data_IF_440991296082
#
_entry.id   IF_440991296082
#
_cell.length_a   1.000
_cell.length_b   1.000
_cell.length_c   1.000
_cell.angle_alpha   90.00
_cell.angle_beta   90.00
_cell.angle_gamma   90.00
#
_symmetry.space_group_name_H-M   'P 1'
#
loop_
_entity.id
_entity.type
_entity.pdbx_description
1 polymer ?
#
# COMPACT_ATOMS: atom_id res chain seq x y z
N UNK A 1 -27.51 2.97 -1.53
CA UNK A 1 -26.31 4.73 -1.75
C UNK A 1 -26.01 4.04 -3.13
N UNK A 2 -26.05 4.91 -4.57
CA UNK A 2 -25.25 4.60 -5.27
C UNK A 2 -23.84 4.94 -4.76
N UNK A 3 -23.05 4.03 -5.95
CA UNK A 3 -21.20 3.71 -5.29
C UNK A 3 -20.31 5.33 -5.29
N UNK A 4 -19.56 5.14 -4.07
CA UNK A 4 -19.13 6.49 -4.29
C UNK A 4 -18.80 7.28 -5.40
N UNK A 5 -17.88 6.70 -6.80
CA UNK A 5 -17.89 6.83 -7.68
C UNK A 5 -19.07 7.78 -8.48
N UNK A 6 -20.12 7.87 -8.13
CA UNK A 6 -21.33 8.46 -8.64
C UNK A 6 -21.43 9.85 -8.02
N UNK A 7 -21.29 9.55 -6.80
CA UNK A 7 -21.63 10.96 -5.64
C UNK A 7 -20.17 12.11 -5.64
N UNK A 8 -19.20 12.12 -6.38
CA UNK A 8 -17.83 12.50 -6.15
C UNK A 8 -18.15 14.18 -6.73
N UNK A 9 -17.86 15.18 -6.50
CA UNK A 9 -17.76 16.64 -6.67
C UNK A 9 -15.97 16.97 -7.47
N UNK A 10 -16.25 17.66 -8.04
CA UNK A 10 -15.24 17.86 -8.53
C UNK A 10 -14.64 19.47 -8.87
N UNK A 11 -13.50 19.81 -8.40
CA UNK A 11 -13.26 21.33 -8.31
C UNK A 11 -11.60 21.95 -8.59
N UNK A 12 -11.75 22.19 -9.76
CA UNK A 12 -10.33 22.60 -10.43
C UNK A 12 -9.55 23.75 -9.75
N UNK A 13 -8.27 23.71 -9.50
CA UNK A 13 -7.12 24.72 -8.88
C UNK A 13 -6.56 25.16 -10.29
N UNK A 14 -6.15 26.71 -10.96
CA UNK A 14 -5.08 26.30 -11.62
C UNK A 14 -3.69 26.35 -11.01
N UNK A 15 -3.15 25.53 -11.63
CA UNK A 15 -1.98 25.11 -10.94
C UNK A 15 -1.87 24.69 -9.82
N UNK A 16 -2.56 24.13 -9.41
CA UNK A 16 -2.89 23.06 -8.68
C UNK A 16 -3.63 21.77 -8.08
N UNK A 17 -3.79 21.44 -7.36
CA UNK A 17 -4.50 19.98 -7.35
C UNK A 17 -5.99 20.12 -7.45
N UNK A 18 -6.53 19.16 -8.04
CA UNK A 18 -7.83 19.03 -8.25
C UNK A 18 -8.53 18.54 -7.04
N UNK A 19 -9.23 19.27 -5.98
CA UNK A 19 -10.08 18.67 -4.78
C UNK A 19 -11.43 17.81 -5.56
N UNK A 20 -11.37 16.64 -5.07
CA UNK A 20 -12.54 16.03 -4.79
C UNK A 20 -13.14 15.78 -4.00
N UNK A 21 -14.40 15.25 -3.68
CA UNK A 21 -15.20 15.35 -2.11
C UNK A 21 -16.34 14.21 -2.48
N UNK A 22 -17.33 13.87 -1.89
CA UNK A 22 -18.30 12.84 -1.58
C UNK A 22 -19.07 13.58 -0.76
N UNK A 23 -18.51 14.21 0.67
CA UNK A 23 -19.82 14.15 2.04
C UNK A 23 -19.38 15.59 2.38
N UNK A 24 -18.21 15.84 2.52
CA UNK A 24 -17.15 16.79 2.87
C UNK A 24 -17.30 18.13 2.37
N UNK A 25 -17.66 19.38 2.64
CA UNK A 25 -17.61 20.53 1.97
C UNK A 25 -16.35 20.80 1.67
N UNK A 26 -16.50 21.74 0.52
CA UNK A 26 -15.29 22.43 0.27
C UNK A 26 -15.06 24.36 0.71
N UNK A 27 -13.92 24.80 1.13
CA UNK A 27 -13.36 25.73 1.13
C UNK A 27 -12.71 26.35 -0.43
N UNK A 28 -13.59 27.68 -0.23
CA UNK A 28 -13.11 28.63 -1.75
C UNK A 28 -12.43 29.87 -0.79
N UNK A 29 -10.98 29.95 -1.37
CA UNK A 29 -10.27 31.03 -0.65
C UNK A 29 -9.22 31.75 -2.17
N UNK A 30 -9.26 33.19 -2.18
CA UNK A 30 -8.29 33.11 -2.78
C UNK A 30 -8.46 32.83 -4.45
N UNK A 31 -9.68 32.30 -4.71
CA UNK A 31 -9.82 31.94 -6.18
C UNK A 31 -9.29 30.12 -6.15
N UNK A 32 -8.93 29.47 -4.85
CA UNK A 32 -8.63 28.08 -5.09
C UNK A 32 -9.44 27.67 -4.18
N UNK A 33 -9.85 26.14 -4.25
CA UNK A 33 -10.63 25.46 -3.43
C UNK A 33 -9.45 24.24 -2.96
N UNK A 34 -10.47 24.08 -1.29
CA UNK A 34 -9.34 22.96 -0.11
C UNK A 34 -10.29 22.52 0.26
N UNK A 35 -10.23 21.02 0.56
CA UNK A 35 -10.85 20.18 1.60
C UNK A 35 -11.22 20.64 2.69
N UNK A 36 -12.20 20.84 3.17
CA UNK A 36 -13.21 21.01 4.49
C UNK A 36 -13.42 20.11 4.96
N UNK A 37 -12.09 19.36 5.80
CA UNK A 37 -12.13 18.11 6.07
C UNK A 37 -13.21 17.83 7.59
N UNK A 38 -12.93 19.11 8.00
CA UNK A 38 -13.63 19.34 9.38
C UNK A 38 -15.28 19.47 9.17
N UNK A 39 -15.74 20.44 8.32
CA UNK A 39 -16.85 20.81 7.73
C UNK A 39 -16.95 22.45 8.88
N UNK A 40 -16.00 22.93 9.19
CA UNK A 40 -15.80 24.62 10.00
C UNK A 40 -15.59 25.58 9.21
N UNK A 41 -15.25 25.63 8.03
CA UNK A 41 -15.14 26.33 7.18
C UNK A 41 -13.70 26.88 7.27
N UNK A 42 -12.87 26.62 8.05
CA UNK A 42 -11.38 27.05 8.34
C UNK A 42 -10.54 26.66 7.48
N UNK A 43 -9.71 27.35 7.21
CA UNK A 43 -8.64 26.58 6.22
C UNK A 43 -7.71 26.47 7.48
N UNK A 44 -7.02 25.59 8.04
CA UNK A 44 -6.35 25.12 8.89
C UNK A 44 -5.14 24.89 8.19
N UNK A 45 -3.78 24.96 8.67
CA UNK A 45 -2.77 25.00 8.24
C UNK A 45 -2.61 23.44 7.44
N UNK A 46 -3.34 22.12 7.85
CA UNK A 46 -3.05 20.56 7.22
C UNK A 46 -4.15 20.68 6.13
N UNK A 47 -5.24 21.34 6.13
CA UNK A 47 -6.52 21.44 4.91
C UNK A 47 -5.90 21.97 3.86
N UNK A 48 -4.83 22.98 3.99
CA UNK A 48 -3.51 23.92 2.76
C UNK A 48 -2.57 23.19 2.44
N UNK A 49 -3.13 22.59 1.32
CA UNK A 49 -2.23 21.57 -0.04
C UNK A 49 -1.36 22.68 -0.45
N UNK A 50 -1.03 24.23 0.04
CA UNK A 50 0.40 24.76 -0.59
C UNK A 50 1.65 24.37 0.93
N UNK A 51 0.93 24.33 1.66
CA UNK A 51 1.80 23.93 2.75
C UNK A 51 2.40 22.62 2.91
N UNK A 52 4.18 22.53 3.40
CA UNK A 52 4.61 21.37 3.13
C UNK A 52 4.32 19.94 4.00
N UNK A 53 3.82 19.22 3.57
CA UNK A 53 4.08 17.61 3.88
C UNK A 53 4.04 17.70 5.27
N UNK A 54 5.10 17.96 5.71
CA UNK A 54 5.48 18.01 7.32
C UNK A 54 4.78 19.10 8.32
N UNK A 55 4.53 20.06 7.87
CA UNK A 55 3.72 21.38 8.10
C UNK A 55 2.01 20.64 8.39
N UNK A 56 1.47 20.60 7.39
CA UNK A 56 0.19 19.63 7.22
C UNK A 56 0.31 18.59 8.24
N UNK A 57 1.32 17.72 8.48
CA UNK A 57 1.21 16.84 9.90
C UNK A 57 1.80 17.31 10.69
N UNK A 58 2.33 18.24 11.23
CA UNK A 58 2.44 18.84 12.47
C UNK A 58 1.30 19.41 12.79
N UNK A 59 0.45 19.97 12.10
CA UNK A 59 -0.44 20.70 12.28
C UNK A 59 -1.67 19.45 13.05
N UNK A 60 -2.21 19.05 11.64
CA UNK A 60 -3.24 17.60 11.69
C UNK A 60 -3.14 17.01 13.00
N UNK A 61 -1.60 16.27 13.33
CA UNK A 61 -1.44 15.59 14.79
C UNK A 61 -1.68 16.82 16.15
N UNK A 62 -1.85 17.51 15.75
CA UNK A 62 -2.28 18.44 16.82
C UNK A 62 -3.42 18.39 16.83
N UNK A 63 -4.51 18.36 16.09
CA UNK A 63 -6.03 18.44 16.00
C UNK A 63 -6.57 17.22 16.11
N UNK A 64 -5.91 15.99 15.74
CA UNK A 64 -6.49 15.28 16.34
C UNK A 64 -6.54 14.28 17.96
N UNK A 65 -7.81 13.67 18.19
CA UNK A 65 -8.03 12.88 19.60
C UNK A 65 -6.92 11.75 19.65
N UNK A 66 -7.08 11.37 20.68
CA UNK A 66 -6.38 9.77 21.30
C UNK A 66 -6.68 8.90 20.31
N UNK A 67 -7.87 9.14 19.91
CA UNK A 67 -8.51 7.70 19.68
C UNK A 67 -8.13 7.56 18.17
N UNK A 68 -8.23 9.04 17.56
CA UNK A 68 -7.68 9.08 15.78
C UNK A 68 -6.58 8.25 15.87
N UNK A 69 -5.49 8.67 16.91
CA UNK A 69 -4.41 8.57 16.62
C UNK A 69 -4.32 6.95 16.61
N UNK A 70 -5.25 6.16 18.06
CA UNK A 70 -4.81 4.89 18.05
C UNK A 70 -5.39 4.36 17.21
N UNK A 71 -6.78 4.54 16.36
CA UNK A 71 -7.05 4.15 15.02
C UNK A 71 -6.18 3.71 13.95
N UNK A 72 -5.05 5.11 13.86
CA UNK A 72 -4.14 5.17 12.79
C UNK A 72 -3.17 3.86 13.18
N UNK A 73 -3.17 3.49 13.77
CA UNK A 73 -1.83 2.74 14.51
C UNK A 73 -2.14 0.61 14.02
N UNK A 74 -3.41 0.62 13.58
CA UNK A 74 -3.82 -0.65 13.29
C UNK A 74 -4.14 -0.85 11.54
N UNK A 75 -3.25 -2.10 11.55
CA UNK A 75 -3.70 -2.52 10.13
C UNK A 75 -3.95 -3.96 10.30
N UNK A 76 -5.64 -4.27 9.38
CA UNK A 76 -6.05 -5.37 9.22
C UNK A 76 -6.37 -5.93 7.87
N UNK A 77 -6.32 -7.37 7.99
CA UNK A 77 -6.55 -7.95 6.53
C UNK A 77 -7.86 -7.49 6.52
N UNK A 78 -8.84 -7.35 5.33
CA UNK A 78 -9.82 -7.06 5.28
C UNK A 78 -10.59 -7.96 3.78
N UNK A 79 -12.07 -7.96 4.09
CA UNK A 79 -12.48 -8.30 2.48
C UNK A 79 -13.12 -7.62 2.01
N UNK A 80 -13.52 -7.32 0.97
CA UNK A 80 -14.61 -6.81 -0.02
C UNK A 80 -16.62 -7.68 -0.04
N UNK A 81 -16.82 -6.24 -0.23
CA UNK A 81 -18.28 -7.00 0.01
C UNK A 81 -18.58 -7.60 -1.66
N UNK A 82 -18.00 -7.48 -2.39
CA UNK A 82 -17.96 -8.29 -3.98
C UNK A 82 -17.91 -9.37 -3.38
N UNK A 83 -17.03 -10.04 -2.40
CA UNK A 83 -16.94 -11.69 -2.23
C UNK A 83 -17.37 -12.08 -1.15
N UNK A 84 -18.44 -11.23 -0.50
CA UNK A 84 -19.45 -11.57 0.50
C UNK A 84 -20.83 -12.75 0.01
N UNK A 85 -20.70 -13.72 0.58
CA UNK A 85 -21.92 -14.35 -0.54
C UNK A 85 -23.64 -14.22 0.68
N UNK A 86 -22.96 -13.66 1.71
CA UNK A 86 -24.38 -13.34 2.21
C UNK A 86 -24.46 -11.64 1.89
N UNK A 87 -25.28 -11.45 0.77
CA UNK A 87 -25.69 -10.45 0.31
C UNK A 87 -26.16 -9.32 0.80
N UNK A 88 -26.90 -9.85 2.44
CA UNK A 88 -27.56 -8.92 3.63
C UNK A 88 -26.65 -8.40 4.56
N UNK A 89 -24.94 -9.09 4.38
CA UNK A 89 -24.33 -8.39 4.93
C UNK A 89 -23.29 -7.68 4.22
N UNK A 90 -23.59 -6.81 3.48
CA UNK A 90 -22.86 -5.66 2.63
C UNK A 90 -23.53 -4.40 2.85
N UNK A 91 -22.65 -3.21 2.65
CA UNK A 91 -23.36 -1.83 2.51
C UNK A 91 -24.51 -1.78 1.10
N UNK A 92 -24.75 -0.56 1.37
CA UNK A 92 -25.64 -0.70 -0.21
C UNK A 92 -25.10 -0.15 -0.95
N UNK A 93 -23.93 0.09 -1.16
CA UNK A 93 -23.46 -0.43 -2.52
C UNK A 93 -22.81 -1.60 -3.22
N UNK A 94 -23.10 -2.46 -1.89
CA UNK A 94 -22.57 -4.53 -2.53
C UNK A 94 -20.99 -4.25 -2.37
N UNK A 95 -20.10 -3.35 -2.09
CA UNK A 95 -18.75 -3.07 -1.93
C UNK A 95 -18.24 -3.19 -0.92
N UNK A 96 -18.39 -2.58 0.44
CA UNK A 96 -18.37 -3.31 1.24
C UNK A 96 -18.17 -4.33 2.36
N UNK A 97 -18.16 -4.83 3.03
CA UNK A 97 -18.10 -5.90 3.70
C UNK A 97 -18.94 -5.32 5.52
N UNK A 98 -20.36 -5.99 5.58
CA UNK A 98 -20.54 -5.27 6.48
C UNK A 98 -21.49 -6.77 7.50
N UNK A 99 -20.38 -7.88 7.43
CA UNK A 99 -20.86 -8.82 7.85
C UNK A 99 -19.71 -8.94 9.74
N UNK A 100 -20.61 -9.26 10.60
CA UNK A 100 -19.61 -8.98 12.07
C UNK A 100 -19.12 -10.65 12.07
N UNK A 101 -18.19 -10.87 12.48
CA UNK A 101 -17.71 -12.47 13.08
C UNK A 101 -17.20 -12.29 14.36
N UNK A 102 -17.84 -13.10 15.27
CA UNK A 102 -17.49 -12.84 16.43
C UNK A 102 -16.37 -14.55 16.41
N UNK A 103 -15.52 -14.20 17.11
CA UNK A 103 -14.35 -15.59 17.13
C UNK A 103 -14.27 -15.68 15.95
N UNK A 104 -13.38 -14.78 15.40
CA UNK A 104 -12.41 -15.31 13.77
C UNK A 104 -11.26 -16.28 14.50
N UNK A 105 -11.21 -17.30 13.52
CA UNK A 105 -10.25 -18.34 14.18
C UNK A 105 -9.10 -18.07 13.15
N UNK A 106 -8.54 -16.45 12.95
CA UNK A 106 -7.66 -16.50 12.33
C UNK A 106 -5.95 -16.85 12.85
N UNK A 107 -5.48 -17.31 11.90
CA UNK A 107 -3.76 -18.02 12.16
C UNK A 107 -3.10 -17.16 13.20
N UNK A 108 -3.66 -16.01 13.10
CA UNK A 108 -2.53 -14.85 13.84
C UNK A 108 -3.16 -13.93 15.31
N UNK A 109 -5.03 -14.06 15.29
CA UNK A 109 -5.42 -14.09 16.55
C UNK A 109 -7.21 -14.23 16.89
N UNK A 110 -7.33 -14.56 17.41
CA UNK A 110 -8.65 -14.57 17.53
C UNK A 110 -9.43 -13.14 18.23
N UNK A 111 -9.81 -12.49 17.05
CA UNK A 111 -10.57 -11.18 17.12
C UNK A 111 -12.08 -10.90 16.83
N UNK A 112 -12.84 -10.41 17.70
CA UNK A 112 -13.97 -9.85 16.75
C UNK A 112 -13.83 -9.37 15.74
N UNK A 113 -14.35 -9.61 14.23
CA UNK A 113 -14.25 -8.61 13.44
C UNK A 113 -15.86 -7.84 12.84
N UNK A 114 -15.75 -6.16 13.10
CA UNK A 114 -16.90 -5.63 12.70
C UNK A 114 -17.17 -5.27 11.60
N UNK A 115 -18.77 -5.15 11.21
CA UNK A 115 -18.56 -4.40 9.27
C UNK A 115 -17.39 -3.35 9.28
N UNK A 116 -17.58 -2.70 7.97
CA UNK A 116 -16.33 -1.93 7.48
C UNK A 116 -16.78 -0.76 8.49
N UNK A 117 -17.66 -0.20 7.91
CA UNK A 117 -18.45 0.88 8.62
C UNK A 117 -18.62 1.51 9.75
N UNK A 118 -18.24 0.43 10.56
CA UNK A 118 -18.09 0.21 11.91
C UNK A 118 -16.83 0.23 12.24
N UNK A 119 -15.97 -0.39 11.78
CA UNK A 119 -14.27 -0.14 11.87
C UNK A 119 -13.60 1.25 11.09
N UNK A 120 -14.06 1.83 10.25
CA UNK A 120 -13.86 3.38 10.03
C UNK A 120 -14.71 4.15 10.38
N UNK A 121 -16.07 4.69 11.26
CA UNK A 121 -16.01 4.87 11.97
C UNK A 121 -15.99 5.13 12.83
N UNK A 122 -15.93 4.19 14.04
CA UNK A 122 -16.40 3.77 15.64
C UNK A 122 -14.51 3.76 15.91
N UNK A 123 -14.33 3.33 15.35
CA UNK A 123 -12.54 2.49 15.69
C UNK A 123 -11.46 3.76 15.14
N UNK A 124 -11.85 4.08 14.06
CA UNK A 124 -10.92 5.10 13.34
C UNK A 124 -9.79 3.89 12.75
N UNK A 125 -10.01 2.95 12.48
CA UNK A 125 -9.03 2.12 11.43
C UNK A 125 -9.01 2.62 10.02
N UNK A 126 -7.80 3.08 9.73
CA UNK A 126 -7.59 3.26 8.74
C UNK A 126 -6.48 2.57 7.76
N UNK A 127 -5.27 1.60 8.22
CA UNK A 127 -5.06 0.98 6.98
C UNK A 127 -5.72 -0.83 7.28
N UNK A 128 -5.77 -1.25 6.03
CA UNK A 128 -6.19 -2.10 5.73
C UNK A 128 -5.30 -2.97 4.54
N UNK A 129 -5.30 -4.42 4.51
CA UNK A 129 -4.59 -5.42 3.96
C UNK A 129 -5.31 -5.79 3.23
N UNK A 130 -5.64 -5.69 1.86
CA UNK A 130 -6.10 -6.67 0.98
C UNK A 130 -5.56 -7.65 0.36
N UNK A 131 -6.10 -8.76 0.21
CA UNK A 131 -5.38 -10.12 -0.13
C UNK A 131 -6.48 -11.16 -1.53
N UNK A 132 -7.86 -10.15 -1.56
CA UNK A 132 -8.10 -10.64 -2.58
C UNK A 132 -7.93 -9.94 -3.70
N UNK A 133 -8.03 -10.73 -5.14
CA UNK A 133 -7.71 -10.29 -6.15
C UNK A 133 -8.97 -9.84 -7.45
N UNK A 134 -9.41 -8.66 -7.15
CA UNK A 134 -10.79 -8.29 -8.00
C UNK A 134 -9.94 -7.76 -9.06
N UNK A 135 -10.99 -7.71 -10.43
CA UNK A 135 -10.24 -6.54 -10.97
C UNK A 135 -9.86 -5.26 -10.57
N UNK A 136 -9.43 -4.30 -11.64
CA UNK A 136 -8.69 -3.37 -11.40
C UNK A 136 -9.90 -2.02 -11.21
N UNK A 137 -10.85 -2.14 -12.08
CA UNK A 137 -12.55 -1.40 -11.40
C UNK A 137 -12.90 -1.93 -10.46
N UNK A 138 -12.89 -2.60 -10.03
CA UNK A 138 -13.95 -3.24 -8.65
C UNK A 138 -13.28 -2.84 -7.63
N UNK A 139 -11.52 -3.12 -7.33
CA UNK A 139 -10.49 -2.23 -6.51
C UNK A 139 -10.86 -1.05 -6.49
N UNK A 140 -10.73 0.03 -7.26
CA UNK A 140 -10.94 1.14 -8.01
C UNK A 140 -12.44 1.43 -6.91
N UNK A 141 -13.52 1.10 -7.56
CA UNK A 141 -14.68 1.64 -6.72
C UNK A 141 -14.74 1.08 -5.34
N UNK A 142 -14.02 0.08 -4.82
CA UNK A 142 -13.65 -0.66 -3.53
C UNK A 142 -13.04 0.76 -2.51
N UNK A 143 -11.85 1.05 -2.99
CA UNK A 143 -10.99 2.18 -2.71
C UNK A 143 -11.93 3.53 -2.24
N UNK A 144 -12.41 3.57 -3.48
CA UNK A 144 -13.81 4.72 -3.23
C UNK A 144 -14.50 4.67 -2.24
N UNK A 145 -14.82 4.06 -2.37
CA UNK A 145 -16.37 3.52 -1.10
C UNK A 145 -15.98 3.27 0.37
N UNK A 146 -14.57 3.25 0.65
CA UNK A 146 -14.10 3.00 1.49
C UNK A 146 -13.62 4.53 2.40
N UNK A 147 -12.90 5.60 1.11
CA UNK A 147 -12.77 6.65 1.33
C UNK A 147 -14.08 7.52 1.26
N UNK A 148 -15.02 7.71 0.60
CA UNK A 148 -16.10 8.06 1.40
C UNK A 148 -16.37 7.62 2.77
N UNK A 149 -16.53 6.88 2.75
CA UNK A 149 -17.25 6.05 4.79
C UNK A 149 -16.06 7.30 5.61
N UNK A 150 -14.71 7.07 5.24
CA UNK A 150 -13.84 7.93 5.70
C UNK A 150 -13.65 9.04 5.97
N UNK A 151 -14.42 9.35 4.70
CA UNK A 151 -14.24 11.13 4.62
C UNK A 151 -15.69 11.50 5.60
N UNK A 152 -16.96 10.94 5.70
CA UNK A 152 -17.59 11.20 6.56
C UNK A 152 -17.57 11.61 7.84
N UNK A 153 -15.75 10.88 8.53
CA UNK A 153 -15.36 11.23 9.78
C UNK A 153 -14.61 12.61 10.20
N UNK A 154 -14.77 12.86 11.34
CA UNK A 154 -14.54 13.83 12.29
C UNK A 154 -13.25 14.97 11.32
N UNK A 155 -12.26 14.45 11.31
CA UNK A 155 -11.23 14.70 10.28
C UNK A 155 -11.16 14.25 8.66
N UNK A 156 -12.43 13.62 8.59
CA UNK A 156 -12.01 13.09 6.97
C UNK A 156 -10.66 12.33 6.62
N UNK A 157 -9.90 11.76 7.83
CA UNK A 157 -8.77 10.85 7.46
C UNK A 157 -9.21 9.71 6.47
N UNK A 158 -8.32 9.66 5.13
CA UNK A 158 -8.45 8.72 4.03
C UNK A 158 -7.85 7.52 5.04
N UNK A 159 -8.27 6.33 3.85
CA UNK A 159 -8.25 4.91 3.83
C UNK A 159 -6.80 4.67 3.06
N UNK A 160 -5.72 3.71 3.71
CA UNK A 160 -4.79 3.39 3.30
C UNK A 160 -5.32 1.62 3.16
N UNK A 161 -4.69 1.39 1.52
CA UNK A 161 -5.21 -0.18 1.57
C UNK A 161 -3.72 -0.32 1.23
N UNK A 162 -3.41 -1.69 1.93
CA UNK A 162 -2.15 -2.45 2.10
C UNK A 162 -2.01 -3.73 0.82
N UNK A 163 -0.68 -4.13 0.14
CA UNK A 163 -1.43 -5.19 -0.57
C UNK A 163 0.47 -5.78 -0.74
N UNK A 164 0.25 -6.88 -0.55
CA UNK A 164 1.76 -7.55 -1.27
C UNK A 164 1.60 -7.13 -3.38
N UNK A 165 3.05 -7.33 -3.39
CA UNK A 165 2.95 -7.06 -5.11
C UNK A 165 2.38 -7.95 -5.99
N UNK A 166 1.64 -7.20 -6.96
CA UNK A 166 0.37 -7.67 -8.11
C UNK A 166 0.93 -7.94 -9.38
N UNK A 167 2.34 -7.36 -9.59
CA UNK A 167 2.75 -6.89 -10.80
C UNK A 167 3.83 -8.39 -11.64
N UNK A 168 3.91 -8.94 -11.31
CA UNK A 168 4.85 -10.07 -11.28
C UNK A 168 3.88 -11.49 -11.52
N UNK A 169 4.11 -12.42 -12.10
CA UNK A 169 3.55 -13.69 -12.36
C UNK A 169 4.20 -14.54 -10.19
N UNK A 170 3.15 -14.83 -10.18
CA UNK A 170 3.45 -15.81 -8.17
C UNK A 170 2.49 -16.76 -9.03
N UNK A 171 2.84 -17.64 -7.92
CA UNK A 171 2.04 -19.13 -7.66
C UNK A 171 0.77 -18.90 -6.74
N UNK A 172 -0.30 -18.77 -6.82
CA UNK A 172 -1.17 -18.30 -5.76
C UNK A 172 -0.90 -19.56 -5.11
N UNK A 173 -0.09 -19.61 -3.73
CA UNK A 173 0.06 -20.47 -2.44
C UNK A 173 -0.38 -19.86 -1.44
N UNK A 174 -1.29 -20.48 -0.82
CA UNK A 174 -2.25 -20.41 0.27
C UNK A 174 -1.11 -20.01 1.55
N UNK A 175 -0.95 -18.83 2.01
CA UNK A 175 -0.03 -18.31 2.62
C UNK A 175 0.41 -16.90 3.08
N UNK A 176 1.34 -16.81 2.74
CA UNK A 176 2.60 -15.41 2.97
C UNK A 176 2.44 -14.10 1.48
N UNK A 177 1.78 -14.87 0.43
CA UNK A 177 1.68 -14.65 -1.03
C UNK A 177 0.21 -14.44 -1.93
N UNK A 178 -0.26 -14.08 -0.93
CA UNK A 178 -1.85 -14.41 -1.29
C UNK A 178 -2.75 -13.53 -2.53
N UNK A 179 -1.84 -12.45 -3.06
CA UNK A 179 -1.97 -11.68 -4.39
C UNK A 179 -1.40 -11.53 -5.49
N UNK A 180 -1.80 -11.78 -5.99
CA UNK A 180 -1.25 -12.02 -8.00
C UNK A 180 -1.98 -11.75 -8.93
N UNK A 181 -1.22 -11.27 -10.19
CA UNK A 181 -2.04 -11.64 -11.52
C UNK A 181 -3.62 -10.04 -11.63
N UNK A 182 -3.15 -9.09 -10.99
CA UNK A 182 -4.64 -8.42 -11.11
C UNK A 182 -3.92 -6.90 -12.30
N UNK A 183 -2.82 -7.25 -12.13
CA UNK A 183 -2.32 -6.24 -12.88
C UNK A 183 -0.93 -6.87 -14.82
N UNK A 184 -0.42 -6.19 -15.27
CA UNK A 184 0.62 -6.40 -16.22
C UNK A 184 1.43 -7.74 -15.20
N UNK A 185 1.31 -8.95 -16.03
CA UNK A 185 1.80 -10.08 -15.42
C UNK A 185 3.81 -10.17 -15.86
N UNK A 186 4.67 -9.96 -15.18
CA UNK A 186 5.55 -9.68 -15.62
C UNK A 186 6.45 -10.70 -14.86
N UNK A 187 7.28 -11.22 -15.46
CA UNK A 187 8.20 -12.55 -15.02
C UNK A 187 8.45 -12.21 -13.12
N UNK A 188 8.31 -13.60 -12.63
CA UNK A 188 8.31 -13.36 -11.49
C UNK A 188 9.95 -12.80 -10.96
N UNK A 189 9.97 -12.44 -9.84
CA UNK A 189 11.60 -11.01 -9.63
C UNK A 189 12.31 -12.11 -9.45
N UNK A 190 12.70 -13.21 -9.25
CA UNK A 190 13.83 -14.03 -9.91
C UNK A 190 14.39 -13.90 -11.36
N UNK A 191 12.89 -13.99 -12.36
CA UNK A 191 12.81 -14.14 -13.90
C UNK A 191 13.54 -12.45 -14.24
N UNK A 192 12.96 -11.54 -13.48
CA UNK A 192 13.51 -10.14 -13.85
C UNK A 192 14.77 -10.45 -13.31
N UNK A 193 15.36 -10.52 -12.36
CA UNK A 193 16.94 -10.41 -12.00
C UNK A 193 17.35 -10.95 -13.03
N UNK A 194 16.92 -12.26 -13.67
CA UNK A 194 17.63 -12.53 -14.93
C UNK A 194 17.73 -12.21 -16.00
N UNK A 195 16.55 -11.89 -16.06
CA UNK A 195 16.43 -10.41 -17.18
C UNK A 195 17.33 -9.13 -16.99
N UNK A 196 17.49 -8.88 -15.97
CA UNK A 196 18.25 -7.10 -15.60
C UNK A 196 19.87 -8.01 -15.57
N UNK A 197 20.29 -8.95 -15.85
CA UNK A 197 22.02 -9.64 -15.52
C UNK A 197 21.82 -9.66 -17.15
N UNK A 198 21.07 -10.50 -17.52
CA UNK A 198 21.56 -10.05 -19.22
C UNK A 198 21.31 -8.64 -20.10
N UNK A 199 19.95 -7.95 -19.43
CA UNK A 199 20.40 -6.60 -20.72
C UNK A 199 20.18 -5.08 -19.67
N UNK A 200 20.18 -5.17 -18.28
CA UNK A 200 21.42 -3.88 -18.08
C UNK A 200 19.90 -3.78 -16.74
N UNK A 201 20.15 -2.84 -16.18
CA UNK A 201 19.49 -2.47 -15.03
C UNK A 201 18.35 -1.74 -15.02
N UNK A 202 18.34 -0.68 -16.26
CA UNK A 202 17.58 0.42 -17.20
C UNK A 202 16.05 -0.51 -17.27
N UNK A 203 15.71 -1.91 -17.36
CA UNK A 203 14.97 -2.48 -17.39
C UNK A 203 13.91 -2.31 -16.38
N UNK A 204 14.53 -2.08 -14.94
CA UNK A 204 13.75 -1.91 -13.66
C UNK A 204 13.06 -0.41 -13.64
N UNK A 205 13.69 0.71 -14.34
CA UNK A 205 12.73 1.35 -14.50
C UNK A 205 11.21 1.68 -15.70
N UNK A 206 11.44 0.52 -16.35
CA UNK A 206 10.33 0.16 -16.88
C UNK A 206 9.46 -0.58 -16.27
N UNK A 207 10.12 -1.70 -15.66
CA UNK A 207 9.20 -2.35 -14.36
C UNK A 207 7.99 -1.47 -13.85
N UNK A 208 9.37 -0.35 -12.73
CA UNK A 208 8.72 0.24 -11.84
C UNK A 208 7.84 1.51 -11.86
N UNK A 209 7.90 2.03 -13.45
CA UNK A 209 7.19 3.02 -13.74
C UNK A 209 5.57 2.11 -14.21
N UNK A 210 5.58 0.82 -14.68
CA UNK A 210 4.32 0.12 -14.85
C UNK A 210 3.39 -0.13 -13.45
N UNK A 211 4.28 -0.37 -12.07
CA UNK A 211 4.02 -0.47 -10.97
C UNK A 211 3.17 0.59 -10.46
N UNK A 212 4.01 1.61 -10.46
CA UNK A 212 3.65 3.06 -10.17
C UNK A 212 2.01 3.15 -11.11
N UNK A 213 2.14 2.91 -12.04
CA UNK A 213 1.24 3.42 -12.91
C UNK A 213 -0.47 2.54 -12.44
N UNK A 214 0.17 1.72 -12.64
CA UNK A 214 -1.45 0.34 -12.21
C UNK A 214 -2.03 0.74 -10.78
N UNK A 215 -0.79 0.67 -10.04
CA UNK A 215 -1.41 0.79 -7.99
C UNK A 215 -1.47 2.43 -8.35
N UNK A 216 -1.37 3.79 -8.50
CA UNK A 216 -2.22 4.83 -8.89
C UNK A 216 -3.40 4.81 -9.74
N UNK A 217 -3.53 3.75 -10.64
CA UNK A 217 -4.64 4.24 -10.82
C UNK A 217 -6.16 3.00 -10.76
N UNK A 218 -5.91 2.65 -9.49
CA UNK A 218 -6.31 2.18 -8.65
C UNK A 218 -6.38 2.66 -6.90
N UNK A 219 -5.68 3.49 -7.00
CA UNK A 219 -5.96 4.49 -5.67
C UNK A 219 -5.22 3.24 -4.61
N UNK A 220 -4.54 2.39 -4.93
CA UNK A 220 -3.30 1.97 -3.91
C UNK A 220 -1.71 2.10 -3.93
N UNK A 221 -1.87 3.29 -2.44
CA UNK A 221 -0.60 3.80 -2.36
C UNK A 221 0.53 3.31 -1.07
N UNK A 222 0.39 1.84 -1.03
CA UNK A 222 1.22 1.16 0.09
C UNK A 222 1.39 -0.58 -0.58
N UNK A 223 2.41 -0.30 -0.53
CA UNK A 223 2.72 -2.20 -0.65
C UNK A 223 3.80 -2.45 -0.37
N UNK A 224 3.51 -3.98 0.34
CA UNK A 224 4.48 -4.70 0.91
C UNK A 224 5.39 -5.41 -0.18
N UNK A 225 6.15 -4.30 -0.83
CA UNK A 225 7.15 -4.40 -2.37
C UNK A 225 7.95 -4.32 -2.10
N UNK A 226 9.54 -4.27 -2.44
CA UNK A 226 9.75 -5.74 -3.24
C UNK A 226 10.59 -6.37 -2.21
N UNK A 227 11.14 -7.95 -2.10
CA UNK A 227 11.88 -8.39 -0.91
C UNK A 227 13.45 -7.71 -1.58
N UNK A 228 14.11 -7.43 -0.06
CA UNK A 228 15.49 -6.82 -0.99
C UNK A 228 16.72 -7.86 0.08
N UNK A 229 15.73 -8.93 0.53
CA UNK A 229 16.44 -9.99 0.78
C UNK A 229 17.40 -11.04 -0.31
N UNK A 230 18.59 -11.42 0.30
CA UNK A 230 19.41 -11.99 -0.81
C UNK A 230 19.11 -13.30 -0.94
N UNK A 231 19.15 -14.30 -1.48
CA UNK A 231 19.18 -15.59 -1.47
C UNK A 231 19.83 -16.55 -1.35
N UNK A 232 20.09 -17.07 0.01
CA UNK A 232 21.32 -17.90 0.76
C UNK A 232 21.08 -19.33 0.69
N UNK A 233 20.14 -19.54 0.77
CA UNK A 233 19.80 -21.14 0.81
C UNK A 233 18.11 -21.24 0.10
N UNK A 234 18.36 -21.97 -1.04
CA UNK A 234 17.46 -22.16 -2.02
C UNK A 234 15.95 -23.08 -1.90
N UNK A 235 16.11 -23.25 -0.57
CA UNK A 235 14.79 -24.36 0.43
C UNK A 235 14.16 -23.44 1.30
N UNK A 236 14.30 -21.81 1.46
CA UNK A 236 13.81 -21.25 1.80
C UNK A 236 12.48 -20.92 1.10
N UNK A 237 11.20 -21.13 1.66
CA UNK A 237 10.16 -20.77 0.88
C UNK A 237 9.72 -19.38 -0.05
N UNK A 238 10.41 -18.88 0.56
CA UNK A 238 10.03 -17.03 0.24
C UNK A 238 10.83 -17.21 -1.37
N UNK A 239 11.77 -17.40 -1.51
CA UNK A 239 12.51 -17.68 -2.89
C UNK A 239 12.15 -16.82 -3.99
N UNK A 240 10.98 -17.37 -4.15
CA UNK A 240 10.37 -16.39 -5.68
C UNK A 240 10.07 -15.26 -5.64
N UNK A 241 10.28 -14.54 -4.28
CA UNK A 241 10.24 -13.20 -4.07
C UNK A 241 11.39 -11.99 -3.74
N UNK A 242 12.63 -12.81 -4.28
CA UNK A 242 14.23 -12.06 -4.28
C UNK A 242 14.55 -12.27 -5.09
N UNK A 243 15.24 -11.20 -5.59
CA UNK A 243 15.94 -10.81 -6.53
C UNK A 243 17.35 -11.66 -7.00
N UNK A 244 16.98 -12.85 -6.18
CA UNK A 244 18.37 -13.91 -6.54
C UNK A 244 19.36 -13.50 -4.72
N UNK A 245 20.55 -14.48 -5.59
CA UNK A 245 21.78 -14.73 -4.23
C UNK A 245 22.82 -13.49 -4.34
N UNK A 246 23.05 -12.72 -5.02
CA UNK A 246 23.58 -11.58 -5.32
C UNK A 246 23.55 -10.32 -4.84
N UNK A 247 24.42 -9.89 -3.77
CA UNK A 247 24.05 -8.76 -3.32
C UNK A 247 24.20 -7.67 -4.23
N UNK A 248 24.88 -7.29 -5.06
CA UNK A 248 25.63 -6.44 -5.91
C UNK A 248 23.89 -6.25 -6.86
N UNK A 249 24.00 -7.42 -7.29
CA UNK A 249 22.41 -7.31 -8.18
C UNK A 249 21.06 -6.64 -7.70
N UNK A 250 21.17 -7.43 -6.31
CA UNK A 250 19.54 -7.01 -5.60
C UNK A 250 20.02 -5.57 -5.13
N UNK A 251 21.25 -4.95 -4.35
CA UNK A 251 21.23 -3.28 -4.14
C UNK A 251 20.91 -2.67 -5.65
N UNK A 252 21.38 -3.24 -7.01
CA UNK A 252 21.76 -2.25 -8.19
C UNK A 252 20.02 -2.23 -8.66
N UNK A 253 19.22 -3.47 -8.28
CA UNK A 253 17.80 -3.10 -8.66
C UNK A 253 16.76 -2.68 -7.71
N UNK A 254 17.19 -2.46 -6.45
CA UNK A 254 16.89 -1.93 -5.56
C UNK A 254 16.15 -0.46 -5.41
N UNK A 255 18.10 -0.02 -5.69
CA UNK A 255 18.18 1.68 -5.99
C UNK A 255 17.38 2.10 -7.13
N UNK A 256 16.59 1.50 -7.91
CA UNK A 256 16.26 1.79 -9.35
C UNK A 256 14.68 1.53 -8.81
N UNK A 257 14.09 0.67 -8.31
CA UNK A 257 12.79 0.41 -8.03
C UNK A 257 12.37 0.83 -7.58
N UNK A 258 12.92 1.16 -5.94
CA UNK A 258 12.07 2.48 -5.03
C UNK A 258 12.15 3.23 -5.49
N UNK A 259 13.06 4.52 -5.84
CA UNK A 259 12.68 5.66 -6.83
C UNK A 259 11.59 5.84 -7.54
N UNK A 260 11.57 4.45 -8.59
CA UNK A 260 10.82 4.00 -9.56
C UNK A 260 9.59 3.84 -9.45
N UNK A 261 8.88 3.70 -8.24
CA UNK A 261 7.42 3.39 -7.57
C UNK A 261 7.49 4.24 -6.90
N UNK A 262 8.16 5.19 -6.15
CA UNK A 262 7.77 6.26 -5.42
C UNK A 262 7.40 7.41 -6.32
N UNK A 263 8.21 7.69 -7.93
CA UNK A 263 7.73 8.74 -8.64
C UNK A 263 8.90 9.45 -8.29
N UNK A 264 9.85 9.60 -7.29
CA UNK A 264 11.08 10.15 -7.02
C UNK A 264 11.77 9.75 -6.53
N UNK A 265 13.32 10.23 -6.05
CA UNK A 265 14.50 9.62 -5.27
C UNK A 265 14.86 10.80 -4.10
N UNK A 266 13.81 11.25 -3.89
CA UNK A 266 13.31 12.21 -2.37
C UNK A 266 12.04 11.76 -1.77
N UNK A 267 11.45 10.92 -2.34
CA UNK A 267 10.13 10.34 -1.89
C UNK A 267 9.39 10.23 -2.73
N UNK A 268 8.16 10.00 -1.75
CA UNK A 268 7.22 9.59 -2.05
C UNK A 268 6.37 10.69 -2.96
N UNK A 269 6.00 11.09 -4.04
CA UNK A 269 5.08 11.80 -5.08
C UNK A 269 4.04 11.65 -5.07
N UNK A 270 2.70 12.33 -5.44
CA UNK A 270 1.32 11.70 -5.87
C UNK A 270 1.13 11.31 -6.47
N UNK A 271 1.56 10.64 -7.38
CA UNK A 271 1.72 9.77 -8.38
C UNK A 271 2.13 8.19 -7.96
N UNK A 272 3.13 8.22 -6.66
CA UNK A 272 3.73 7.67 -6.23
C UNK A 272 3.30 6.24 -4.94
N UNK A 273 3.52 5.33 -5.04
CA UNK A 273 3.74 4.78 -4.20
C UNK A 273 4.22 4.51 -2.71
N UNK A 274 4.02 4.31 -1.42
CA UNK A 274 5.09 4.30 -0.58
C UNK A 274 5.24 2.80 -0.65
N UNK A 275 6.10 2.57 -0.41
CA UNK A 275 7.14 0.86 -0.19
C UNK A 275 7.43 0.79 1.23
N UNK A 276 6.95 -0.40 1.75
CA UNK A 276 7.52 -1.58 2.85
C UNK A 276 8.09 -2.34 2.59
N UNK A 277 9.43 -2.91 2.48
CA UNK A 277 10.26 -3.11 2.25
C UNK A 277 10.16 -4.80 3.15
N UNK A 278 9.67 -5.95 3.28
CA UNK A 278 9.58 -7.23 3.55
C UNK A 278 11.07 -7.40 3.35
N UNK A 279 11.84 -8.85 4.47
CA UNK A 279 11.84 -8.41 5.82
C UNK A 279 13.02 -8.09 6.18
N UNK A 280 13.03 -7.17 7.25
CA UNK A 280 14.22 -5.92 7.57
C UNK A 280 14.56 -6.55 8.76
N UNK A 281 16.06 -6.59 8.96
CA UNK A 281 17.03 -7.60 8.33
C UNK A 281 16.27 -8.90 8.73
N UNK A 282 16.88 -10.20 8.04
CA UNK A 282 17.23 -11.46 8.97
C UNK A 282 15.91 -12.58 8.89
N UNK A 283 15.41 -12.51 7.95
CA UNK A 283 14.40 -13.88 8.54
C UNK A 283 15.12 -15.23 7.78
N UNK A 284 16.27 -14.93 7.53
CA UNK A 284 16.82 -16.37 7.24
C UNK A 284 17.28 -17.04 8.75
N UNK A 285 17.53 -16.35 9.30
CA UNK A 285 18.31 -16.90 10.83
C UNK A 285 17.56 -18.01 11.28
N UNK A 286 16.03 -17.80 11.18
CA UNK A 286 15.42 -18.97 11.07
C UNK A 286 16.08 -20.80 10.43
N UNK A 287 17.38 -21.02 10.65
CA UNK A 287 17.44 -22.27 10.41
C UNK A 287 16.87 -23.36 11.17
N UNK A 288 16.33 -24.44 10.47
CA UNK A 288 15.98 -25.83 10.94
C UNK A 288 17.09 -26.68 9.70
N UNK A 289 18.32 -26.71 11.00
CA UNK A 289 19.20 -27.70 10.92
C UNK A 289 18.59 -28.99 11.37
N UNK A 290 17.98 -29.96 11.31
CA UNK A 290 17.91 -31.30 11.05
C UNK A 290 19.41 -31.84 11.73
N UNK A 291 19.29 -32.08 12.78
CA UNK A 291 20.34 -33.18 13.82
C UNK A 291 19.64 -34.04 14.44
N UNK A 292 19.62 -35.38 14.33
CA UNK A 292 18.99 -36.21 15.51
C UNK A 292 19.37 -35.46 16.75
N UNK A 293 18.28 -36.22 17.94
CA UNK A 293 18.32 -35.22 19.06
C UNK A 293 19.23 -35.74 20.03
N UNK A 294 19.52 -34.90 21.30
CA UNK A 294 20.24 -35.38 22.16
C UNK A 294 19.58 -33.64 22.69
N UNK A 295 18.42 -34.24 23.30
CA UNK A 295 18.01 -33.39 24.29
C UNK A 295 16.49 -32.04 23.77
N UNK A 296 15.64 -32.19 24.73
CA UNK A 296 14.31 -31.28 24.18
C UNK A 296 14.60 -30.39 24.50
N UNK A 297 13.92 -29.11 23.79
CA UNK A 297 13.77 -27.69 24.21
C UNK A 297 14.39 -26.64 24.09
N UNK A 298 15.72 -26.30 23.67
CA UNK A 298 16.60 -25.23 23.35
C UNK A 298 17.36 -24.60 22.29
N UNK A 299 16.95 -24.13 21.31
CA UNK A 299 17.06 -23.24 20.27
C UNK A 299 17.90 -22.08 20.44
N UNK A 300 19.70 -22.35 20.36
CA UNK A 300 20.52 -21.38 20.42
C UNK A 300 20.48 -21.00 19.12
N UNK A 301 20.26 -19.69 18.84
CA UNK A 301 21.39 -18.70 17.28
C UNK A 301 22.85 -18.13 17.39
N UNK A 302 23.84 -19.06 17.14
CA UNK A 302 24.83 -18.42 16.99
C UNK A 302 25.09 -17.66 15.73
N UNK A 303 25.78 -16.40 15.84
CA UNK A 303 26.12 -15.89 14.78
C UNK A 303 27.22 -16.91 14.23
N UNK A 304 27.63 -17.07 12.80
CA UNK A 304 28.74 -17.71 12.44
C UNK A 304 29.58 -17.00 11.89
N UNK A 305 30.87 -16.60 11.64
CA UNK A 305 31.88 -15.49 11.48
C UNK A 305 31.91 -15.21 10.12
N UNK A 306 31.50 -14.14 9.53
CA UNK A 306 32.07 -13.10 8.80
C UNK A 306 31.37 -13.30 6.87
N UNK A 307 30.45 -13.47 7.58
CA UNK A 307 29.28 -13.38 5.83
C UNK A 307 28.51 -12.46 5.93
N UNK A 308 28.41 -11.88 5.32
CA UNK A 308 26.64 -10.42 5.00
C UNK A 308 25.72 -11.19 4.55
N UNK A 309 25.21 -12.12 5.67
CA UNK A 309 23.45 -12.61 5.40
C UNK A 309 22.63 -11.40 5.66
N UNK A 310 22.81 -10.26 5.57
CA UNK A 310 21.86 -9.32 5.82
C UNK A 310 22.29 -7.87 4.80
N UNK A 311 21.07 -7.52 4.18
CA UNK A 311 20.98 -6.34 3.63
C UNK A 311 21.67 -5.48 3.99
N UNK A 312 22.85 -5.27 3.16
CA UNK A 312 23.97 -4.33 3.42
C UNK A 312 23.38 -2.87 3.45
N UNK A 313 23.42 -2.07 4.62
CA UNK A 313 22.68 -0.42 4.57
C UNK A 313 22.88 0.21 3.13
N UNK A 314 24.00 0.07 2.35
CA UNK A 314 24.14 0.71 1.31
C UNK A 314 23.22 0.18 0.27
N UNK A 315 22.32 -0.44 0.70
CA UNK A 315 21.63 -1.30 -0.66
C UNK A 315 19.84 -0.03 -0.63
N UNK A 316 19.83 0.42 0.18
CA UNK A 316 18.62 1.76 0.27
C UNK A 316 19.17 2.99 -0.10
N UNK A 317 18.17 3.56 -1.23
CA UNK A 317 18.58 5.19 -1.07
C UNK A 317 18.57 6.05 -0.03
N UNK A 318 19.86 6.79 0.23
CA UNK A 318 20.11 7.74 1.11
C UNK A 318 18.97 8.29 1.95
N UNK A 319 17.58 8.87 0.92
CA UNK A 319 16.54 9.08 1.67
C UNK A 319 15.78 7.88 2.37
N UNK A 320 15.75 7.01 1.94
CA UNK A 320 15.23 5.83 3.17
C UNK A 320 16.47 4.99 4.01
N UNK A 321 17.91 5.68 4.19
CA UNK A 321 18.74 5.44 5.17
C UNK A 321 18.36 6.39 6.01
N UNK A 322 18.37 7.69 5.84
CA UNK A 322 18.14 8.40 7.23
C UNK A 322 16.93 8.54 7.47
N UNK A 323 15.29 8.17 7.24
CA UNK A 323 14.15 8.13 7.82
C UNK A 323 13.34 7.54 8.64
N UNK A 324 14.28 6.35 8.76
CA UNK A 324 14.00 4.78 9.36
C UNK A 324 13.05 4.23 8.76
N UNK A 325 12.88 2.90 7.94
CA UNK A 325 11.86 2.40 7.33
C UNK A 325 11.32 1.54 7.72
N UNK A 326 10.60 1.89 8.53
CA UNK A 326 9.67 1.91 10.03
C UNK A 326 8.54 2.97 10.41
N UNK A 327 9.02 4.24 10.49
CA UNK A 327 8.22 4.80 11.05
C UNK A 327 7.95 6.14 10.69
N UNK A 328 8.45 6.91 9.81
CA UNK A 328 8.76 8.41 9.14
C UNK A 328 7.53 9.18 8.51
N UNK A 329 6.10 7.92 8.35
CA UNK A 329 5.44 8.28 6.71
C UNK A 329 4.05 7.71 6.91
N UNK A 330 3.49 7.78 8.44
CA UNK A 330 1.97 7.46 8.17
C UNK A 330 1.13 8.80 8.31
N UNK A 331 1.21 9.68 9.24
CA UNK A 331 0.49 11.31 8.93
C UNK A 331 1.35 11.62 7.24
N UNK A 332 2.54 11.61 7.22
CA UNK A 332 3.28 12.45 5.79
C UNK A 332 2.39 11.76 4.48
N UNK A 333 1.96 9.81 4.67
CA UNK A 333 1.79 9.56 3.14
C UNK A 333 -0.12 10.07 3.39
N UNK A 334 -0.37 9.85 4.77
CA UNK A 334 -2.00 10.51 4.55
C UNK A 334 -2.16 11.71 4.30
N UNK A 335 -1.25 12.24 4.53
CA UNK A 335 -1.55 13.94 4.16
C UNK A 335 -0.78 14.25 2.68
N UNK A 336 -0.22 13.19 1.68
CA UNK A 336 -0.12 13.02 0.34
C UNK A 336 -1.60 12.22 0.15
N UNK A 337 -2.08 11.59 0.95
CA UNK A 337 -3.15 10.92 0.22
C UNK A 337 -4.35 11.45 0.41
N UNK A 338 -4.61 12.76 1.03
CA UNK A 338 -5.67 14.25 1.04
C UNK A 338 -5.69 14.92 -0.09
N UNK A 339 -4.53 14.96 -1.01
CA UNK A 339 -4.50 15.61 -2.15
C UNK A 339 -4.64 15.02 -3.12
N UNK A 340 -5.16 13.40 -3.11
CA UNK A 340 -5.03 12.39 -4.29
C UNK A 340 -6.31 12.53 -5.11
N UNK A 341 -6.23 12.30 -6.19
CA UNK A 341 -7.38 11.68 -7.38
C UNK A 341 -8.02 10.18 -6.80
N UNK A 342 -8.94 10.50 -5.97
CA UNK A 342 -9.76 9.46 -6.60
C UNK A 342 -9.97 9.42 -7.97
N UNK A 343 -9.70 7.54 -8.50
CA UNK A 343 -9.22 7.52 -9.80
C UNK A 343 -10.38 7.53 -10.65
N UNK A 344 -10.97 8.57 -11.25
CA UNK A 344 -11.79 8.85 -12.28
C UNK A 344 -11.59 10.28 -12.57
N UNK A 345 -10.98 10.36 -13.72
CA UNK A 345 -10.70 10.49 -15.30
C UNK A 345 -10.10 10.31 -15.96
N UNK A 346 -10.49 9.53 -17.48
CA UNK A 346 -10.16 9.12 -18.63
C UNK A 346 -9.22 8.77 -19.15
N UNK A 347 -8.84 7.44 -18.50
CA UNK A 347 -7.78 6.52 -19.36
C UNK A 347 -8.70 5.51 -19.33
N UNK A 348 -9.79 6.12 -20.14
CA UNK A 348 -10.45 4.68 -20.76
C UNK A 348 -9.09 3.76 -21.28
N UNK A 349 -9.14 2.62 -21.16
CA UNK A 349 -8.79 1.35 -21.89
C UNK A 349 -9.77 1.18 -22.71
N UNK A 350 -9.76 1.69 -23.90
CA UNK A 350 -10.11 1.57 -25.13
C UNK A 350 -9.88 0.08 -25.49
N UNK A 351 -10.86 -0.84 -25.22
CA UNK A 351 -10.84 -2.05 -25.79
C UNK A 351 -11.46 -2.25 -27.34
N UNK A 352 -10.83 -1.54 -28.25
CA UNK A 352 -10.58 -2.41 -29.54
C UNK A 352 -9.71 -3.68 -29.67
N UNK A 353 -10.33 -4.30 -30.86
CA UNK A 353 -10.55 -5.57 -30.64
C UNK A 353 -9.27 -6.18 -31.09
N UNK A 354 -8.10 -5.60 -30.66
CA UNK A 354 -6.75 -5.65 -30.96
C UNK A 354 -6.16 -5.62 -30.03
N UNK A 355 -5.60 -6.68 -28.89
CA UNK A 355 -4.71 -6.55 -27.66
C UNK A 355 -3.54 -6.02 -28.46
N UNK A 356 -3.04 -4.62 -27.72
CA UNK A 356 -1.79 -4.11 -27.36
C UNK A 356 -2.26 -3.43 -25.92
N UNK A 357 -1.63 -3.82 -25.44
CA UNK A 357 -1.00 -3.39 -23.95
C UNK A 357 -1.06 -1.44 -24.15
N UNK A 358 -1.78 -1.22 -23.10
CA UNK A 358 -1.83 0.16 -22.77
C UNK A 358 -0.39 1.05 -22.10
N UNK A 359 -0.14 2.04 -22.78
CA UNK A 359 0.92 2.74 -22.41
C UNK A 359 0.99 4.02 -21.42
#
# INVERSE_FOLDING_TARGET
>A
MNKASTNIHFYKNENGPVIRVTVKPVIEKDGLYFRDLTGDGRLAPYKDWRNTPAKRAASLAAELSADEKIGMLFVNSWKMGIYQEDRTKVDESGLLNEEIVEQDESIFNVENTYGTTCTVKEMGIRHFILRQNPRPGELADWINQLNMVAEGTGHALPVMVLSNSRNEHGEIVFGMNDAAGVFATWPGTMGIAAAVRGNGPELIDSFARCIRMEWDAVGMKKGYMYMADVMTDPRWQRSYGTFGEDPELVCAIMERLIPGIQGSSQGVTREGGGRHHQAFPGRQSQGKRIRPPLCPGTVECVPDRGQPAHIPPACLPDSHRQKGILHHAVLCQTIGCQEQVPVWAGRRCHGDGAGRLCV
#
